data_IF_347921114009
#
_entry.id   IF_347921114009
#
_cell.length_a   1.000
_cell.length_b   1.000
_cell.length_c   1.000
_cell.angle_alpha   90.00
_cell.angle_beta   90.00
_cell.angle_gamma   90.00
#
_symmetry.space_group_name_H-M   'P 1'
#
loop_
_entity.id
_entity.type
_entity.pdbx_description
1 polymer ?
#
# COMPACT_ATOMS: atom_id res chain seq x y z
N UNK A 1 56.74 8.72 60.02
CA UNK A 1 55.71 8.92 59.74
C UNK A 1 55.61 8.54 58.21
N UNK A 2 55.18 7.35 58.00
CA UNK A 2 54.94 6.77 56.20
C UNK A 2 53.39 6.86 55.97
N UNK A 3 53.64 7.93 54.74
CA UNK A 3 52.07 8.39 53.82
C UNK A 3 52.34 6.90 52.97
N UNK A 4 51.24 5.66 53.32
CA UNK A 4 50.66 4.70 52.23
C UNK A 4 49.86 6.30 51.11
N UNK A 5 50.29 6.03 49.87
CA UNK A 5 49.54 6.23 48.85
C UNK A 5 48.59 5.44 48.72
N UNK A 6 47.62 5.38 48.30
CA UNK A 6 46.38 4.71 47.79
C UNK A 6 45.78 4.61 46.73
N UNK A 7 46.41 3.79 45.94
CA UNK A 7 46.11 3.97 44.28
C UNK A 7 44.79 3.36 43.94
N UNK A 8 43.26 4.41 43.72
CA UNK A 8 42.64 3.62 43.57
C UNK A 8 42.36 3.32 41.66
N UNK A 9 42.40 2.54 41.91
CA UNK A 9 42.34 1.69 39.76
C UNK A 9 40.92 1.95 39.76
N UNK A 10 40.13 3.30 38.92
CA UNK A 10 38.98 2.77 38.36
C UNK A 10 38.98 2.22 37.17
N UNK A 11 38.43 0.78 36.99
CA UNK A 11 38.18 -0.15 35.56
C UNK A 11 37.25 0.86 35.04
N UNK A 12 37.32 1.74 34.21
CA UNK A 12 36.45 1.78 33.23
C UNK A 12 35.47 0.61 32.62
N UNK A 13 34.66 -0.01 32.95
CA UNK A 13 34.14 -1.24 32.00
C UNK A 13 33.33 0.05 30.86
N UNK A 14 33.31 0.09 29.88
CA UNK A 14 33.52 0.09 28.30
C UNK A 14 32.16 -0.74 28.27
N UNK A 15 30.80 -0.24 28.61
CA UNK A 15 29.67 -1.21 28.11
C UNK A 15 29.71 -0.79 26.70
N UNK A 16 30.47 -1.47 26.01
CA UNK A 16 30.07 -1.55 24.07
C UNK A 16 29.03 -2.13 24.30
N UNK A 17 27.65 -1.31 23.95
CA UNK A 17 26.45 -1.42 23.21
C UNK A 17 26.19 -1.82 21.72
N UNK A 18 27.20 -3.49 21.76
CA UNK A 18 26.23 -3.54 20.20
C UNK A 18 24.95 -3.36 19.86
N UNK A 19 24.55 -2.41 18.90
CA UNK A 19 23.65 -2.48 18.26
C UNK A 19 23.01 -3.81 17.62
N UNK A 20 22.19 -4.28 18.19
CA UNK A 20 21.49 -5.71 17.71
C UNK A 20 21.36 -5.47 16.39
N UNK A 21 21.96 -6.32 15.09
CA UNK A 21 21.92 -6.39 13.70
C UNK A 21 20.28 -6.43 13.99
N UNK A 22 19.92 -6.02 12.66
CA UNK A 22 18.36 -5.57 12.44
C UNK A 22 17.89 -7.13 11.25
N UNK A 23 17.48 -7.74 12.16
CA UNK A 23 17.05 -9.18 11.45
C UNK A 23 16.10 -8.29 9.82
N UNK A 24 16.54 -8.65 8.69
CA UNK A 24 15.75 -8.39 7.35
C UNK A 24 15.29 -9.16 6.65
N UNK A 25 14.00 -9.29 5.86
CA UNK A 25 13.37 -10.24 5.11
C UNK A 25 12.72 -9.74 3.82
N UNK A 26 12.45 -10.64 2.77
CA UNK A 26 12.09 -9.75 2.05
C UNK A 26 10.66 -10.74 1.49
N UNK A 27 9.87 -10.16 1.50
CA UNK A 27 8.24 -11.00 0.74
C UNK A 27 8.48 -11.80 -0.03
N UNK A 28 8.27 -13.27 -0.22
CA UNK A 28 8.23 -13.82 -1.02
C UNK A 28 6.34 -14.42 -1.95
N UNK A 29 5.82 -14.36 -1.43
CA UNK A 29 4.43 -14.63 -1.60
C UNK A 29 3.51 -13.41 -2.56
N UNK A 30 2.93 -13.05 -3.28
CA UNK A 30 2.58 -12.59 -3.86
C UNK A 30 1.34 -11.27 -3.37
N UNK A 31 1.25 -11.76 -2.20
CA UNK A 31 0.50 -11.43 -0.91
C UNK A 31 0.89 -12.07 0.47
N UNK A 32 1.49 -11.33 0.94
CA UNK A 32 1.79 -11.71 2.22
C UNK A 32 1.05 -11.05 3.74
N UNK A 33 0.13 -12.19 4.52
CA UNK A 33 -1.40 -11.52 5.16
C UNK A 33 -0.21 -11.66 6.44
N UNK A 34 -0.72 -10.47 7.39
CA UNK A 34 0.08 -9.84 8.64
C UNK A 34 -1.28 -9.10 9.42
N UNK A 35 -1.17 -10.50 10.50
CA UNK A 35 -2.64 -10.82 11.23
C UNK A 35 -1.99 -9.48 12.43
N UNK A 36 -3.09 -9.48 13.74
CA UNK A 36 -3.00 -8.50 14.88
C UNK A 36 -2.06 -9.71 15.82
N UNK A 37 -2.11 -10.96 15.70
CA UNK A 37 -1.86 -11.89 16.47
C UNK A 37 -1.31 -12.81 15.75
N UNK A 38 -0.09 -13.79 16.54
CA UNK A 38 0.54 -15.03 15.67
C UNK A 38 -0.42 -16.29 15.91
N UNK A 39 -1.63 -16.33 15.03
CA UNK A 39 -2.78 -17.07 15.15
C UNK A 39 -3.30 -16.96 13.34
N UNK A 40 -3.75 -17.92 13.04
CA UNK A 40 -4.53 -17.96 11.52
C UNK A 40 -6.15 -17.55 11.96
N UNK A 41 -6.59 -18.02 13.21
CA UNK A 41 -7.91 -16.81 13.38
C UNK A 41 -8.14 -15.52 14.19
N UNK A 42 -6.90 -15.22 14.02
CA UNK A 42 -6.42 -13.48 14.41
C UNK A 42 -7.01 -13.13 13.43
N UNK A 43 -7.70 -11.59 13.50
CA UNK A 43 -7.76 -10.42 12.64
C UNK A 43 -6.87 -10.28 11.27
N UNK A 44 -6.64 -9.96 10.13
CA UNK A 44 -6.22 -9.29 9.10
C UNK A 44 -5.93 -7.58 9.61
N UNK A 45 -4.75 -7.52 9.98
CA UNK A 45 -4.56 -6.06 10.08
C UNK A 45 -4.31 -5.28 8.47
N UNK A 46 -3.27 -6.22 7.85
CA UNK A 46 -2.80 -5.78 6.16
C UNK A 46 -2.29 -6.61 5.68
N UNK A 47 -1.86 -6.26 4.56
CA UNK A 47 -1.36 -7.07 3.74
C UNK A 47 -0.04 -6.46 3.08
N UNK A 48 1.44 -6.98 3.42
CA UNK A 48 2.74 -6.69 2.06
C UNK A 48 2.78 -7.41 0.51
N UNK A 49 3.45 -6.81 -0.10
CA UNK A 49 3.10 -7.50 -1.64
C UNK A 49 4.88 -8.67 -1.97
N UNK A 50 4.67 -8.92 -2.78
CA UNK A 50 6.05 -9.50 -3.71
C UNK A 50 7.16 -8.03 -3.60
N UNK A 51 8.34 -8.93 -2.66
CA UNK A 51 9.59 -7.71 -2.80
C UNK A 51 9.71 -6.78 -1.99
N UNK A 52 8.42 -6.45 -0.92
CA UNK A 52 8.92 -5.34 -0.24
C UNK A 52 9.60 -6.00 0.83
N UNK A 53 10.64 -5.57 1.37
CA UNK A 53 11.58 -5.17 2.66
C UNK A 53 11.55 -5.17 3.80
N UNK A 54 11.07 -5.87 5.19
CA UNK A 54 10.08 -5.74 6.06
C UNK A 54 11.62 -6.49 7.19
N UNK A 55 11.50 -5.15 8.64
CA UNK A 55 12.23 -5.77 9.67
C UNK A 55 11.39 -6.63 10.60
N UNK A 56 12.32 -7.94 10.79
CA UNK A 56 11.22 -9.07 11.79
C UNK A 56 12.15 -8.58 13.15
N UNK A 57 11.28 -7.94 13.87
CA UNK A 57 11.12 -7.63 15.49
C UNK A 57 11.00 -8.55 16.29
N UNK A 58 9.84 -9.78 15.52
CA UNK A 58 10.01 -11.04 17.15
C UNK A 58 9.69 -12.04 16.18
N UNK A 59 9.55 -13.05 17.47
CA UNK A 59 9.44 -14.55 16.65
C UNK A 59 8.23 -15.49 17.71
N UNK A 60 7.36 -16.02 16.81
CA UNK A 60 6.81 -17.33 17.96
C UNK A 60 6.25 -18.22 16.97
N UNK A 61 7.21 -19.28 17.26
CA UNK A 61 6.90 -20.23 17.11
C UNK A 61 7.45 -20.25 14.88
N UNK A 62 6.58 -20.58 14.14
CA UNK A 62 6.77 -20.02 12.61
C UNK A 62 6.44 -18.90 12.04
N UNK A 63 5.34 -18.00 13.63
CA UNK A 63 5.35 -16.88 12.92
C UNK A 63 6.72 -15.73 13.63
N UNK A 64 6.59 -14.59 12.40
CA UNK A 64 7.20 -13.40 12.19
C UNK A 64 6.68 -12.29 12.45
N UNK A 65 7.02 -11.47 13.51
CA UNK A 65 6.58 -10.13 13.87
C UNK A 65 7.06 -9.05 13.01
N UNK A 66 6.26 -8.42 12.24
CA UNK A 66 7.11 -7.66 11.21
C UNK A 66 7.08 -6.08 10.76
N UNK A 67 7.89 -5.51 10.93
CA UNK A 67 7.45 -3.75 10.48
C UNK A 67 7.65 -3.64 8.80
N UNK A 68 6.76 -3.19 8.67
CA UNK A 68 6.53 -2.73 6.72
C UNK A 68 7.77 -1.27 6.91
N UNK A 69 7.65 -0.57 5.57
CA UNK A 69 8.04 0.25 5.19
C UNK A 69 7.94 1.79 5.53
N UNK A 70 6.21 1.69 5.60
CA UNK A 70 5.37 2.29 6.33
C UNK A 70 4.86 1.88 7.83
N UNK A 71 5.41 2.28 8.56
CA UNK A 71 5.61 2.02 9.91
C UNK A 71 3.96 0.75 10.42
N UNK A 72 4.02 -0.42 9.83
CA UNK A 72 2.73 -1.15 10.35
C UNK A 72 3.90 -2.11 10.62
N UNK A 73 3.03 -2.62 12.36
CA UNK A 73 3.31 -3.52 13.12
C UNK A 73 2.84 -4.65 13.11
N UNK A 74 3.23 -6.46 12.45
CA UNK A 74 1.84 -7.10 12.28
C UNK A 74 2.84 -8.48 12.58
N UNK A 75 1.38 -9.32 12.51
CA UNK A 75 2.73 -10.95 12.42
C UNK A 75 2.26 -11.73 10.61
N UNK A 76 3.26 -12.48 10.72
CA UNK A 76 3.47 -13.05 9.19
C UNK A 76 3.85 -14.63 9.37
N UNK A 77 3.60 -15.25 8.35
CA UNK A 77 4.48 -16.70 8.76
C UNK A 77 5.79 -16.78 7.81
N UNK A 78 6.36 -17.31 8.72
CA UNK A 78 8.02 -17.73 8.10
C UNK A 78 7.72 -18.38 6.60
N UNK A 79 6.96 -18.86 6.00
CA UNK A 79 6.84 -19.42 4.44
C UNK A 79 7.08 -18.13 3.62
N UNK A 80 6.40 -17.07 4.51
CA UNK A 80 6.03 -15.60 3.30
C UNK A 80 7.09 -14.72 3.44
N UNK A 81 8.37 -15.22 3.56
CA UNK A 81 9.41 -14.44 4.12
C UNK A 81 10.79 -14.95 3.28
N UNK A 82 11.70 -14.12 2.99
CA UNK A 82 12.70 -14.55 2.77
C UNK A 82 13.90 -14.01 3.69
N UNK A 83 14.27 -14.73 4.72
CA UNK A 83 15.47 -13.95 5.36
C UNK A 83 16.97 -13.56 5.06
N UNK A 84 17.47 -12.59 4.74
CA UNK A 84 18.33 -12.65 4.69
C UNK A 84 19.30 -11.15 5.16
N UNK A 85 20.75 -11.75 5.06
CA UNK A 85 21.88 -10.53 5.72
C UNK A 85 22.06 -9.63 5.04
N UNK A 86 23.14 -8.17 5.98
CA UNK A 86 22.57 -7.02 5.59
C UNK A 86 23.13 -6.59 4.05
N UNK A 87 23.91 -7.31 3.97
CA UNK A 87 24.68 -7.56 2.67
C UNK A 87 23.89 -7.79 0.96
N UNK A 88 23.17 -8.97 1.65
CA UNK A 88 22.10 -9.43 0.76
C UNK A 88 21.10 -8.41 0.78
N UNK A 89 20.24 -7.73 1.72
CA UNK A 89 19.50 -6.88 1.80
C UNK A 89 20.32 -5.29 0.43
N UNK A 90 21.00 -5.11 1.32
CA UNK A 90 21.55 -4.02 0.41
C UNK A 90 21.83 -4.69 -1.59
N UNK A 91 22.24 -5.85 -1.90
CA UNK A 91 22.32 -6.26 -2.85
C UNK A 91 20.97 -6.28 -3.63
N UNK A 92 19.84 -6.78 -2.91
CA UNK A 92 18.69 -6.46 -3.21
C UNK A 92 18.18 -5.43 -3.67
N UNK A 93 18.36 -4.21 -2.75
CA UNK A 93 17.77 -3.17 -3.05
C UNK A 93 18.41 -2.39 -4.23
N UNK A 94 19.84 -2.43 -4.54
CA UNK A 94 20.76 -2.06 -5.81
C UNK A 94 20.17 -2.40 -6.89
N UNK A 95 19.84 -3.84 -6.84
CA UNK A 95 19.41 -4.73 -7.99
C UNK A 95 18.07 -3.80 -8.94
N UNK A 96 18.57 -4.18 -10.33
CA UNK A 96 17.49 -3.43 -10.99
C UNK A 96 15.88 -3.92 -10.86
N UNK A 97 14.85 -3.79 -10.89
CA UNK A 97 13.49 -4.27 -10.81
C UNK A 97 12.74 -4.05 -11.16
N UNK A 98 11.75 -4.99 -11.83
CA UNK A 98 10.04 -4.75 -12.24
C UNK A 98 9.03 -4.89 -11.33
N UNK A 99 8.41 -3.52 -11.74
CA UNK A 99 6.67 -3.80 -10.78
C UNK A 99 5.68 -4.13 -12.10
N UNK A 100 5.24 -5.11 -11.16
CA UNK A 100 3.82 -5.99 -12.19
C UNK A 100 2.98 -4.96 -11.94
N UNK A 101 2.34 -4.81 -13.06
CA UNK A 101 1.44 -3.80 -12.93
C UNK A 101 -0.23 -4.10 -13.64
N UNK A 102 -0.44 -5.69 -14.20
CA UNK A 102 -1.44 -6.37 -13.83
C UNK A 102 -2.11 -6.32 -12.96
N UNK A 103 -3.70 -6.44 -12.58
CA UNK A 103 -4.51 -7.01 -11.45
C UNK A 103 -4.17 -8.05 -10.61
N UNK A 104 -3.95 -9.14 -12.13
CA UNK A 104 -3.03 -10.81 -11.36
C UNK A 104 -2.63 -11.44 -12.52
N UNK A 105 -1.58 -12.26 -12.06
CA UNK A 105 -0.70 -12.88 -13.35
C UNK A 105 0.22 -13.81 -12.60
N UNK A 106 0.31 -14.69 -13.65
CA UNK A 106 1.34 -16.23 -13.01
C UNK A 106 3.19 -15.65 -13.56
N UNK A 107 4.28 -15.92 -12.50
CA UNK A 107 5.41 -16.87 -13.25
C UNK A 107 5.59 -18.51 -13.56
N UNK A 108 5.47 -18.57 -14.32
CA UNK A 108 5.60 -19.92 -14.99
C UNK A 108 7.42 -20.28 -15.19
N UNK A 109 7.39 -21.44 -14.87
CA UNK A 109 9.06 -22.65 -15.29
C UNK A 109 9.87 -22.14 -16.68
N UNK A 110 8.59 -21.86 -18.20
CA UNK A 110 9.01 -21.70 -19.16
C UNK A 110 8.34 -20.90 -19.89
N UNK A 111 8.78 -19.63 -20.54
CA UNK A 111 8.02 -19.08 -21.64
C UNK A 111 7.21 -19.23 -22.50
N UNK A 112 6.07 -20.17 -22.00
CA UNK A 112 4.98 -20.54 -22.99
C UNK A 112 3.33 -20.55 -21.82
N UNK A 113 2.90 -20.42 -22.33
CA UNK A 113 0.97 -20.45 -21.32
C UNK A 113 0.88 -21.98 -20.58
N UNK A 114 1.68 -22.97 -21.41
CA UNK A 114 1.25 -24.41 -20.97
C UNK A 114 2.34 -24.54 -19.62
N UNK A 115 3.65 -23.55 -19.02
CA UNK A 115 4.35 -23.91 -18.24
C UNK A 115 4.07 -23.91 -16.94
N UNK A 116 4.05 -25.03 -16.35
CA UNK A 116 3.58 -24.60 -14.98
C UNK A 116 3.94 -23.99 -14.10
N UNK A 117 3.17 -23.42 -13.11
CA UNK A 117 3.02 -22.02 -12.75
C UNK A 117 4.15 -22.14 -11.04
N UNK A 118 4.59 -21.11 -11.27
CA UNK A 118 5.84 -21.34 -10.01
C UNK A 118 5.01 -20.46 -8.81
N UNK A 119 4.29 -19.48 -9.51
CA UNK A 119 3.46 -19.04 -8.17
C UNK A 119 2.76 -17.64 -8.79
N UNK A 120 1.57 -17.26 -8.32
CA UNK A 120 0.58 -16.15 -8.98
C UNK A 120 1.51 -14.76 -8.70
N UNK A 121 0.95 -13.36 -9.30
CA UNK A 121 1.21 -12.41 -9.27
C UNK A 121 0.15 -11.26 -8.64
N UNK A 122 0.45 -10.45 -7.87
CA UNK A 122 -0.72 -8.95 -8.27
C UNK A 122 -0.18 -7.76 -8.46
N UNK A 123 -1.19 -6.85 -8.64
CA UNK A 123 -0.34 -5.73 -8.97
C UNK A 123 0.37 -4.59 -7.69
N UNK A 124 1.57 -4.23 -8.12
CA UNK A 124 2.54 -3.75 -6.96
C UNK A 124 3.41 -5.12 -6.58
N UNK A 125 3.45 -6.00 -7.07
CA UNK A 125 4.39 -7.44 -6.93
C UNK A 125 5.80 -6.47 -7.47
N UNK A 126 6.97 -6.68 -6.77
CA UNK A 126 7.99 -6.24 -6.97
C UNK A 126 8.98 -7.58 -7.66
N UNK A 127 9.80 -7.63 -8.65
CA UNK A 127 10.68 -8.51 -9.05
C UNK A 127 11.86 -8.59 -9.78
N UNK A 128 13.07 -8.78 -9.26
CA UNK A 128 14.28 -8.93 -9.83
C UNK A 128 14.21 -8.73 -11.20
N UNK A 129 15.39 -7.84 -12.09
CA UNK A 129 15.25 -8.15 -13.18
C UNK A 129 16.42 -9.81 -12.99
N UNK A 130 16.28 -9.91 -14.50
CA UNK A 130 17.48 -11.08 -14.65
C UNK A 130 18.47 -10.82 -15.51
N UNK A 131 19.68 -10.12 -14.80
CA UNK A 131 20.56 -9.61 -15.75
C UNK A 131 21.50 -10.96 -16.61
N UNK A 132 20.88 -11.13 -17.74
CA UNK A 132 22.09 -11.91 -18.76
C UNK A 132 23.80 -11.51 -18.77
N UNK A 133 24.33 -12.55 -18.34
CA UNK A 133 25.89 -12.02 -18.28
C UNK A 133 26.09 -11.24 -19.59
N UNK A 134 27.25 -10.58 -18.92
CA UNK A 134 27.77 -8.95 -20.05
C UNK A 134 27.60 -9.09 -21.32
N UNK A 135 26.80 -9.05 -22.22
CA UNK A 135 27.27 -8.95 -23.39
C UNK A 135 25.47 -8.91 -24.12
N UNK A 136 24.10 -9.70 -23.64
CA UNK A 136 23.12 -9.33 -24.17
C UNK A 136 22.37 -9.54 -23.42
N UNK A 137 22.10 -8.14 -23.14
CA UNK A 137 20.55 -7.88 -23.00
C UNK A 137 19.64 -8.17 -23.67
N UNK A 138 18.97 -9.38 -24.16
CA UNK A 138 18.08 -9.14 -25.05
C UNK A 138 16.75 -8.47 -24.49
N UNK A 139 16.77 -7.46 -25.39
CA UNK A 139 15.48 -6.72 -25.00
C UNK A 139 15.13 -7.77 -26.60
N UNK A 140 13.55 -8.26 -25.83
CA UNK A 140 12.81 -8.68 -26.49
C UNK A 140 13.12 -9.89 -28.05
N UNK A 141 13.98 -10.09 -28.25
CA UNK A 141 14.80 -10.91 -29.45
C UNK A 141 14.06 -12.33 -29.51
N UNK A 142 13.86 -13.35 -28.26
CA UNK A 142 14.03 -14.62 -28.28
C UNK A 142 13.01 -15.38 -27.86
N UNK A 143 12.26 -14.11 -27.07
CA UNK A 143 11.09 -15.28 -26.08
C UNK A 143 9.71 -14.34 -26.34
N UNK A 144 9.16 -13.66 -27.18
CA UNK A 144 8.42 -12.70 -27.90
C UNK A 144 7.98 -11.92 -26.87
N UNK A 145 6.56 -12.56 -26.14
CA UNK A 145 5.59 -11.56 -25.06
C UNK A 145 6.28 -12.23 -23.99
N UNK A 146 7.13 -12.68 -23.20
CA UNK A 146 7.62 -13.20 -21.94
C UNK A 146 9.06 -12.68 -21.63
N UNK A 147 9.19 -12.19 -19.97
CA UNK A 147 9.90 -11.62 -19.81
C UNK A 147 10.56 -12.70 -18.63
N UNK A 148 12.14 -12.94 -18.34
CA UNK A 148 12.38 -13.85 -17.35
C UNK A 148 12.61 -12.15 -16.28
N UNK A 149 12.30 -13.16 -14.96
CA UNK A 149 12.44 -12.31 -14.00
C UNK A 149 12.61 -13.56 -12.46
N UNK A 150 13.79 -12.87 -11.54
CA UNK A 150 14.06 -13.74 -10.77
C UNK A 150 13.01 -13.19 -9.38
N UNK A 151 12.36 -14.08 -8.85
CA UNK A 151 11.73 -13.86 -7.45
C UNK A 151 12.54 -13.93 -5.80
N UNK A 152 12.26 -13.54 -5.34
CA UNK A 152 13.11 -13.11 -3.80
C UNK A 152 13.95 -14.35 -3.42
N UNK A 153 13.54 -15.34 -3.59
CA UNK A 153 13.84 -16.52 -3.13
C UNK A 153 15.15 -17.23 -3.73
N UNK A 154 15.50 -16.35 -5.04
CA UNK A 154 16.34 -16.49 -6.17
C UNK A 154 15.92 -17.26 -7.29
N UNK A 155 14.54 -18.29 -6.93
CA UNK A 155 14.08 -18.72 -8.25
C UNK A 155 14.12 -17.89 -9.97
N UNK A 156 14.08 -18.84 -10.64
CA UNK A 156 13.63 -18.01 -12.11
C UNK A 156 12.52 -18.14 -12.50
N UNK A 157 12.18 -17.34 -13.31
CA UNK A 157 10.64 -17.86 -14.04
C UNK A 157 10.13 -17.18 -15.20
N UNK A 158 9.02 -16.82 -15.64
CA UNK A 158 8.83 -16.16 -17.09
C UNK A 158 7.24 -15.64 -16.66
N UNK A 159 7.34 -14.11 -17.06
CA UNK A 159 5.90 -13.50 -16.98
C UNK A 159 5.74 -12.91 -17.84
N UNK A 160 4.21 -11.99 -18.36
CA UNK A 160 4.53 -11.30 -19.43
C UNK A 160 4.90 -10.03 -19.53
N UNK A 161 5.78 -9.32 -20.48
CA UNK A 161 6.78 -8.18 -20.49
C UNK A 161 5.50 -7.22 -20.36
N UNK A 162 4.15 -7.01 -21.05
CA UNK A 162 3.08 -6.43 -21.18
C UNK A 162 2.88 -5.75 -19.60
N UNK A 163 2.66 -6.86 -18.93
CA UNK A 163 2.38 -6.44 -17.64
C UNK A 163 3.45 -6.03 -16.37
N UNK A 164 5.00 -5.39 -17.05
CA UNK A 164 5.83 -5.46 -16.15
C UNK A 164 6.19 -3.87 -16.98
N UNK A 165 6.76 -3.01 -15.91
CA UNK A 165 7.05 -1.85 -15.98
C UNK A 165 8.80 -1.91 -15.44
N UNK A 166 9.37 -1.23 -15.49
CA UNK A 166 10.70 -1.10 -14.78
C UNK A 166 10.11 -0.31 -13.43
N UNK A 167 10.86 -0.45 -12.01
CA UNK A 167 10.36 -0.35 -10.79
C UNK A 167 11.16 1.21 -10.55
N UNK A 168 10.11 2.50 -10.74
CA UNK A 168 11.05 4.12 -10.60
C UNK A 168 11.50 4.14 -9.28
N UNK A 169 12.13 5.59 -8.75
CA UNK A 169 12.04 6.04 -7.72
C UNK A 169 10.70 6.38 -7.00
N UNK A 170 10.39 5.16 -5.58
CA UNK A 170 9.18 5.80 -5.09
C UNK A 170 9.26 7.30 -4.44
N UNK A 171 7.70 7.58 -4.53
CA UNK A 171 7.81 8.73 -4.00
C UNK A 171 6.97 8.39 -2.26
N UNK A 172 7.95 8.62 -1.37
CA UNK A 172 6.95 8.25 -0.03
C UNK A 172 6.11 9.10 0.86
N UNK A 173 5.33 9.36 0.33
CA UNK A 173 4.25 10.17 1.20
C UNK A 173 3.56 9.80 2.82
N UNK A 174 3.88 11.13 3.51
CA UNK A 174 3.57 10.54 4.89
C UNK A 174 2.65 11.21 5.67
N UNK A 175 2.59 10.84 6.44
CA UNK A 175 0.83 11.75 7.37
C UNK A 175 2.27 13.32 7.94
N UNK A 176 1.37 13.91 7.26
CA UNK A 176 1.26 15.58 7.62
C UNK A 176 2.19 15.74 6.37
N UNK A 177 2.68 15.20 5.40
CA UNK A 177 3.19 15.68 3.93
C UNK A 177 2.00 16.70 3.20
N UNK A 178 1.91 18.25 3.57
CA UNK A 178 0.54 19.07 3.42
C UNK A 178 1.46 19.64 1.90
N UNK A 179 2.68 19.39 1.50
CA UNK A 179 3.27 20.14 -0.23
C UNK A 179 2.29 20.08 -1.20
N UNK A 180 2.49 21.20 -1.73
CA UNK A 180 1.45 21.04 -3.10
C UNK A 180 1.90 20.56 -4.20
N UNK A 181 1.62 19.57 -5.24
CA UNK A 181 2.17 19.03 -6.36
C UNK A 181 3.25 17.79 -5.81
N UNK A 182 2.49 16.90 -5.03
CA UNK A 182 3.55 15.63 -4.83
C UNK A 182 3.47 14.94 -5.68
N UNK A 183 2.26 14.91 -6.48
CA UNK A 183 1.90 14.31 -7.98
C UNK A 183 1.64 15.16 -8.83
N UNK A 184 1.62 14.42 -10.23
CA UNK A 184 1.34 15.36 -11.36
C UNK A 184 -0.19 14.49 -12.18
N UNK A 185 -0.61 15.26 -12.45
CA UNK A 185 -2.06 14.78 -13.05
C UNK A 185 -2.14 13.67 -13.64
N UNK A 186 -0.98 13.41 -14.80
CA UNK A 186 -0.55 12.03 -15.61
C UNK A 186 -0.91 10.97 -14.86
N UNK A 187 0.30 10.95 -13.94
CA UNK A 187 0.58 9.88 -12.31
C UNK A 187 -1.25 9.86 -11.97
N UNK A 188 -1.62 10.48 -11.28
CA UNK A 188 -3.05 10.86 -10.41
C UNK A 188 -4.16 9.68 -11.75
N UNK A 189 -4.32 9.89 -13.09
CA UNK A 189 -4.72 9.50 -14.35
C UNK A 189 -4.65 8.00 -13.91
N UNK A 190 -3.36 7.58 -14.15
CA UNK A 190 -2.82 5.87 -13.94
C UNK A 190 -2.94 5.46 -12.43
N UNK A 191 -3.20 6.48 -11.46
CA UNK A 191 -3.94 5.53 -10.17
C UNK A 191 -5.49 5.56 -10.41
N UNK A 192 -6.34 6.21 -11.13
CA UNK A 192 -7.74 6.47 -11.17
C UNK A 192 -7.93 5.00 -12.04
N UNK A 193 -6.67 4.85 -13.19
CA UNK A 193 -6.96 3.33 -13.76
C UNK A 193 -6.50 2.68 -13.52
N UNK A 194 -5.39 2.47 -12.88
CA UNK A 194 -5.21 1.27 -11.66
C UNK A 194 -6.50 1.13 -10.87
N UNK A 195 -7.08 1.80 -10.03
CA UNK A 195 -8.42 1.63 -9.15
C UNK A 195 -9.66 1.18 -10.32
N UNK A 196 -9.62 1.45 -11.25
CA UNK A 196 -11.04 1.12 -12.39
C UNK A 196 -10.18 -0.20 -12.82
N UNK A 197 -9.39 -0.22 -13.04
CA UNK A 197 -8.70 -2.52 -13.29
C UNK A 197 -9.68 -3.03 -12.06
N UNK A 198 -9.69 -2.64 -10.97
CA UNK A 198 -9.49 -3.76 -9.55
C UNK A 198 -11.28 -3.07 -9.07
N UNK A 199 -12.17 -2.96 -10.44
CA UNK A 199 -13.64 -2.92 -10.22
C UNK A 199 -14.08 -4.39 -9.69
N UNK A 200 -15.39 -4.60 -8.67
CA UNK A 200 -15.81 -5.97 -9.18
C UNK A 200 -14.62 -6.92 -7.94
N UNK A 201 -13.33 -6.10 -7.68
CA UNK A 201 -12.53 -6.86 -6.53
C UNK A 201 -13.59 -6.94 -4.85
N UNK A 202 -13.50 -8.18 -4.76
CA UNK A 202 -14.21 -8.04 -3.01
C UNK A 202 -13.76 -7.18 -1.94
N UNK A 203 -14.03 -6.57 -1.18
CA UNK A 203 -13.98 -6.05 0.06
C UNK A 203 -13.42 -6.72 0.59
N UNK A 204 -12.26 -6.89 1.38
CA UNK A 204 -11.30 -7.63 2.45
C UNK A 204 -10.89 -6.96 3.25
N UNK A 205 -11.30 -6.95 4.28
CA UNK A 205 -10.82 -5.80 6.00
C UNK A 205 -9.15 -5.98 5.87
N UNK A 206 -8.20 -5.18 6.14
CA UNK A 206 -6.87 -5.39 5.74
C UNK A 206 -6.08 -5.53 4.19
N UNK A 207 -7.32 -6.15 3.74
CA UNK A 207 -6.51 -6.28 2.33
C UNK A 207 -6.26 -5.10 1.62
N UNK A 208 -4.97 -5.40 0.71
CA UNK A 208 -4.14 -4.82 0.03
C UNK A 208 -3.76 -5.00 -1.56
N UNK A 209 -4.77 -6.02 -2.26
CA UNK A 209 -4.52 -6.54 -3.30
C UNK A 209 -5.72 -6.95 -3.77
N UNK A 210 -5.53 -7.54 -5.67
CA UNK A 210 -6.72 -7.78 -6.37
C UNK A 210 -7.49 -9.36 -5.50
N UNK A 211 -7.05 -9.80 -4.55
CA UNK A 211 -7.07 -11.23 -3.60
C UNK A 211 -8.09 -10.34 -3.07
N UNK A 212 -8.71 -8.93 -2.70
CA UNK A 212 -9.49 -8.02 -1.75
C UNK A 212 -8.57 -6.83 -0.97
N UNK A 213 -9.55 -5.87 -1.30
CA UNK A 213 -8.81 -4.48 -1.01
C UNK A 213 -10.07 -4.26 0.13
N UNK A 214 -9.62 -3.31 1.29
CA UNK A 214 -10.29 -2.69 2.13
C UNK A 214 -10.19 -1.21 1.27
N UNK A 215 -11.04 -0.06 2.28
CA UNK A 215 -11.05 0.92 1.47
C UNK A 215 -9.86 1.98 1.21
N UNK A 216 -8.98 1.86 2.54
CA UNK A 216 -7.58 2.73 2.28
C UNK A 216 -6.30 2.01 1.56
N UNK A 217 -6.91 0.64 1.99
CA UNK A 217 -5.87 -0.36 0.81
C UNK A 217 -5.72 -0.16 -0.66
N UNK A 218 -7.40 -0.18 -0.95
CA UNK A 218 -7.47 -0.04 -2.50
C UNK A 218 -6.73 1.63 -2.88
N UNK A 219 -7.09 2.57 -2.17
CA UNK A 219 -6.44 3.67 -2.42
C UNK A 219 -4.48 3.68 -2.42
N UNK A 220 -4.34 3.07 -1.34
CA UNK A 220 -2.95 2.97 -1.47
C UNK A 220 -2.10 1.89 -2.46
N UNK A 221 -2.85 0.68 -2.74
CA UNK A 221 -2.45 -0.16 -3.70
C UNK A 221 -2.11 0.58 -5.42
N UNK A 222 -3.42 1.22 -5.49
CA UNK A 222 -3.33 1.91 -7.03
C UNK A 222 -2.45 3.36 -6.86
N UNK A 223 -1.67 3.96 -5.98
CA UNK A 223 -1.04 4.84 -5.64
C UNK A 223 0.37 4.02 -5.60
N UNK A 224 0.59 2.98 -5.07
CA UNK A 224 1.87 1.88 -5.04
C UNK A 224 2.26 1.50 -6.76
N UNK A 225 0.97 1.28 -7.08
CA UNK A 225 1.13 0.55 -9.02
C UNK A 225 1.86 1.89 -9.27
N UNK A 226 2.09 3.22 -8.82
CA UNK A 226 2.32 4.24 -9.39
C UNK A 226 3.44 4.61 -8.75
N UNK A 227 4.45 3.86 -8.40
CA UNK A 227 5.54 4.46 -7.09
C UNK A 227 5.65 5.17 -6.00
N UNK A 228 4.00 5.65 -5.71
CA UNK A 228 4.25 6.26 -4.42
C UNK A 228 3.59 5.55 -3.60
N UNK A 229 4.00 5.66 -2.50
CA UNK A 229 3.90 5.44 -1.10
C UNK A 229 3.02 6.12 -0.14
N UNK A 230 1.65 5.58 0.29
CA UNK A 230 1.27 6.24 0.84
C UNK A 230 1.13 5.82 2.57
N UNK A 231 0.37 6.42 3.43
CA UNK A 231 0.15 5.74 4.74
C UNK A 231 -1.05 4.41 4.43
N UNK A 232 -1.09 3.77 5.30
CA UNK A 232 -1.99 2.34 5.01
C UNK A 232 -3.29 2.69 6.09
N UNK A 233 -3.74 3.31 6.69
CA UNK A 233 -5.02 3.62 7.06
C UNK A 233 -5.61 5.21 6.44
N UNK A 234 -6.77 5.02 6.45
CA UNK A 234 -7.33 6.20 6.10
C UNK A 234 -7.40 7.21 6.63
N UNK A 235 -7.13 7.26 8.22
CA UNK A 235 -6.91 7.79 9.30
C UNK A 235 -5.76 9.09 9.37
N UNK A 236 -4.65 8.07 8.26
CA UNK A 236 -2.87 8.90 8.52
C UNK A 236 -3.43 9.14 6.80
N UNK A 237 -3.97 8.81 5.83
CA UNK A 237 -4.16 9.11 4.16
C UNK A 237 -4.80 10.47 4.11
N UNK A 238 -5.69 10.87 5.07
CA UNK A 238 -5.98 11.86 5.70
C UNK A 238 -5.81 12.79 5.93
N UNK A 239 -4.56 13.08 6.42
CA UNK A 239 -3.69 14.04 6.44
C UNK A 239 -2.52 14.25 5.52
N UNK A 240 -2.50 13.60 4.09
CA UNK A 240 -1.59 13.49 3.21
C UNK A 240 -2.24 14.61 2.49
N UNK A 241 -1.22 15.24 1.62
CA UNK A 241 -1.52 16.50 0.67
C UNK A 241 -2.15 17.31 1.01
N UNK A 242 -2.74 18.76 0.30
CA UNK A 242 -3.66 19.52 0.79
C UNK A 242 -5.14 19.48 1.03
N UNK A 243 -5.55 19.95 2.45
CA UNK A 243 -7.18 19.75 2.62
C UNK A 243 -7.45 20.86 2.02
N UNK A 244 -8.75 20.18 1.18
CA UNK A 244 -9.66 20.82 0.45
C UNK A 244 -11.17 20.84 1.50
N UNK A 245 -11.32 22.38 1.32
CA UNK A 245 -12.62 22.31 2.27
C UNK A 245 -14.10 21.82 1.68
N UNK A 246 -14.66 21.29 2.41
CA UNK A 246 -16.08 20.88 2.17
C UNK A 246 -16.62 21.71 3.08
N UNK A 247 -17.88 21.51 2.75
CA UNK A 247 -19.44 22.64 3.17
C UNK A 247 -20.11 21.28 3.58
N UNK A 248 -19.61 21.11 5.24
CA UNK A 248 -20.17 20.05 5.81
C UNK A 248 -21.45 20.26 5.70
N UNK A 249 -22.60 19.05 5.90
CA UNK A 249 -24.27 19.14 6.42
C UNK A 249 -23.91 19.68 7.97
N UNK A 250 -24.97 20.37 8.54
CA UNK A 250 -25.22 21.00 9.66
C UNK A 250 -25.45 19.87 10.49
N UNK A 251 -24.58 19.08 11.44
CA UNK A 251 -24.51 18.30 12.28
C UNK A 251 -24.88 18.50 13.74
N UNK A 252 -25.02 20.20 14.00
CA UNK A 252 -25.12 20.60 15.56
C UNK A 252 -26.44 20.37 15.97
N UNK A 253 -26.56 19.38 17.42
CA UNK A 253 -27.46 18.83 18.38
C UNK A 253 -28.70 17.82 17.36
N UNK A 254 -27.80 17.16 15.59
CA UNK A 254 -28.94 16.59 15.22
C UNK A 254 -28.31 14.83 15.66
N UNK A 255 -29.03 13.95 15.57
CA UNK A 255 -28.24 12.36 15.14
C UNK A 255 -27.92 12.37 13.39
N UNK A 256 -27.17 11.41 13.57
CA UNK A 256 -26.81 11.01 12.18
C UNK A 256 -27.99 10.51 11.13
N UNK A 257 -29.24 9.96 11.72
CA UNK A 257 -30.49 9.94 11.19
C UNK A 257 -30.99 10.90 10.83
N UNK A 258 -30.96 12.01 11.57
CA UNK A 258 -31.82 13.06 11.13
C UNK A 258 -30.81 13.98 9.98
N UNK A 259 -29.47 13.83 10.27
CA UNK A 259 -28.28 14.14 9.51
C UNK A 259 -28.75 13.88 7.73
N UNK A 260 -28.68 12.35 7.75
CA UNK A 260 -28.73 11.53 6.56
C UNK A 260 -30.38 12.05 5.77
N UNK A 261 -31.64 11.64 6.92
CA UNK A 261 -32.82 12.29 5.94
C UNK A 261 -32.67 13.73 5.55
N UNK A 262 -32.04 14.69 6.24
CA UNK A 262 -31.91 16.09 5.65
C UNK A 262 -31.04 16.21 4.36
N UNK A 263 -30.30 15.40 3.92
CA UNK A 263 -29.21 15.10 3.42
C UNK A 263 -29.95 14.67 1.59
N UNK A 264 -29.55 16.23 0.99
CA UNK A 264 -30.42 16.16 -0.43
C UNK A 264 -29.73 16.64 -1.28
N UNK A 265 -29.97 16.70 -2.62
CA UNK A 265 -28.77 16.95 -3.86
C UNK A 265 -28.16 18.17 -3.38
N UNK A 266 -28.70 19.15 -3.17
CA UNK A 266 -28.17 20.71 -2.95
C UNK A 266 -27.10 20.43 -1.87
N UNK A 267 -27.44 20.26 -0.87
CA UNK A 267 -26.36 19.70 -0.08
C UNK A 267 -24.96 19.27 -0.32
N UNK A 268 -25.73 18.25 -0.95
CA UNK A 268 -24.62 17.30 -1.37
C UNK A 268 -23.55 18.07 -2.41
N UNK A 269 -24.32 18.64 -3.40
CA UNK A 269 -23.55 19.72 -4.27
C UNK A 269 -22.35 20.57 -3.92
N UNK A 270 -23.28 20.90 -3.09
CA UNK A 270 -22.45 22.14 -2.05
C UNK A 270 -21.08 21.27 -1.83
N UNK A 271 -21.57 20.54 -1.21
CA UNK A 271 -20.37 19.94 0.12
C UNK A 271 -18.84 19.41 -1.24
N UNK A 272 -19.35 19.00 -2.12
CA UNK A 272 -18.27 18.32 -2.95
C UNK A 272 -17.69 19.63 -4.18
N UNK A 273 -18.17 20.72 -4.36
CA UNK A 273 -18.09 22.04 -5.69
C UNK A 273 -16.44 22.48 -5.93
N UNK A 274 -15.41 22.25 -4.23
CA UNK A 274 -14.13 22.40 -4.43
C UNK A 274 -13.42 21.39 -4.70
N UNK A 275 -14.73 19.65 -5.07
CA UNK A 275 -13.27 18.86 -5.25
C UNK A 275 -13.73 18.90 -6.80
N UNK A 276 -11.78 18.48 -7.36
CA UNK A 276 -11.78 18.01 -8.58
C UNK A 276 -11.04 16.55 -8.58
N UNK A 277 -11.17 15.76 -9.67
CA UNK A 277 -10.81 14.33 -10.12
C UNK A 277 -9.68 14.05 -9.60
N UNK A 278 -9.29 13.14 -8.86
CA UNK A 278 -8.30 12.65 -8.46
C UNK A 278 -8.06 12.88 -6.80
N UNK A 279 -9.06 14.00 -6.25
CA UNK A 279 -9.10 14.29 -4.91
C UNK A 279 -9.61 13.02 -4.09
N UNK A 280 -8.27 12.66 -2.94
CA UNK A 280 -9.12 11.73 -2.05
C UNK A 280 -10.57 12.40 -0.46
N UNK A 281 -11.54 11.34 -0.62
CA UNK A 281 -12.57 11.83 -0.01
C UNK A 281 -12.78 10.85 1.13
N UNK A 282 -13.01 11.77 1.80
CA UNK A 282 -13.13 10.97 3.24
C UNK A 282 -14.62 11.25 4.42
N UNK A 283 -15.08 10.02 4.62
CA UNK A 283 -16.36 9.66 5.78
C UNK A 283 -15.72 9.32 6.71
N UNK A 284 -17.03 9.63 7.94
CA UNK A 284 -16.71 9.31 9.42
C UNK A 284 -17.59 9.53 10.07
N UNK A 285 -17.51 9.83 11.62
CA UNK A 285 -18.42 10.44 12.34
C UNK A 285 -18.17 12.12 12.09
N UNK A 286 -19.44 12.94 11.97
CA UNK A 286 -19.22 14.15 11.39
C UNK A 286 -19.23 15.04 12.94
N UNK A 287 -19.46 14.53 13.74
CA UNK A 287 -19.01 15.11 15.11
C UNK A 287 -17.87 15.56 15.61
N UNK A 288 -17.22 14.30 15.60
CA UNK A 288 -15.80 14.00 16.45
C UNK A 288 -14.51 13.94 14.97
N UNK A 289 -15.44 14.09 13.55
CA UNK A 289 -14.34 13.66 12.77
C UNK A 289 -13.63 12.88 12.34
N UNK A 290 -13.94 11.57 13.14
CA UNK A 290 -13.04 10.27 13.27
C UNK A 290 -13.23 10.04 11.99
N UNK A 291 -12.21 9.11 11.19
CA UNK A 291 -12.36 8.69 9.62
C UNK A 291 -12.33 7.23 9.65
N UNK A 292 -13.50 6.73 8.74
CA UNK A 292 -13.77 5.39 9.35
C UNK A 292 -13.98 4.71 7.49
N UNK A 293 -13.83 5.74 6.71
CA UNK A 293 -13.68 5.23 4.97
C UNK A 293 -13.26 6.62 3.95
N UNK A 294 -12.79 6.15 2.77
CA UNK A 294 -11.72 6.71 2.19
C UNK A 294 -12.45 6.20 0.21
N UNK A 295 -12.42 6.89 -0.36
CA UNK A 295 -12.12 6.74 -1.67
C UNK A 295 -11.55 7.92 -2.67
N UNK A 296 -11.32 7.97 -3.65
CA UNK A 296 -10.82 8.73 -4.74
C UNK A 296 -12.25 9.44 -5.91
N UNK A 297 -11.74 10.51 -5.63
CA UNK A 297 -13.37 11.66 -6.44
C UNK A 297 -13.12 11.43 -7.97
N UNK A 298 -13.73 11.11 -8.74
CA UNK A 298 -13.93 10.89 -10.25
C UNK A 298 -14.62 12.39 -10.70
N UNK A 299 -14.73 13.07 -10.59
CA UNK A 299 -15.38 13.87 -10.73
C UNK A 299 -17.38 13.63 -11.34
N UNK A 300 -17.71 15.08 -11.39
CA UNK A 300 -19.24 14.90 -11.68
C UNK A 300 -19.71 14.30 -10.40
N UNK A 301 -19.49 14.50 -9.41
CA UNK A 301 -20.58 13.91 -8.02
C UNK A 301 -20.15 12.20 -7.91
N UNK A 302 -19.37 11.73 -8.65
CA UNK A 302 -18.82 10.55 -8.52
C UNK A 302 -17.76 9.81 -7.98
N UNK A 303 -17.63 8.82 -7.04
CA UNK A 303 -16.47 8.32 -6.59
C UNK A 303 -16.02 6.68 -6.59
N UNK A 304 -14.73 6.24 -6.85
CA UNK A 304 -14.48 4.54 -6.91
C UNK A 304 -13.59 4.38 -5.72
N UNK A 305 -14.38 3.56 -4.98
CA UNK A 305 -14.28 2.88 -3.64
C UNK A 305 -14.41 1.31 -3.23
N UNK A 306 -14.10 0.86 -2.06
CA UNK A 306 -13.87 -0.01 -1.91
C UNK A 306 -15.18 -0.41 -0.57
N UNK A 307 -16.19 -1.13 -1.03
CA UNK A 307 -17.08 -1.03 -0.44
C UNK A 307 -18.25 -2.44 -0.64
N UNK A 308 -18.36 -3.45 -0.09
CA UNK A 308 -18.53 -4.84 -0.22
C UNK A 308 -17.95 -5.20 -1.54
N UNK A 309 -17.17 -4.11 -2.49
CA UNK A 309 -16.71 -4.88 -3.49
C UNK A 309 -16.22 -3.39 -4.36
N UNK A 310 -15.06 -3.29 -4.87
CA UNK A 310 -14.42 -2.19 -5.36
C UNK A 310 -15.74 -1.56 -6.94
N UNK A 311 -15.83 -0.57 -6.72
CA UNK A 311 -17.05 0.02 -7.66
C UNK A 311 -17.18 1.51 -7.32
N UNK A 312 -17.98 2.19 -8.14
CA UNK A 312 -18.10 3.38 -8.56
C UNK A 312 -19.42 3.71 -7.88
N UNK A 313 -20.04 4.83 -7.06
CA UNK A 313 -20.59 5.23 -6.71
C UNK A 313 -20.87 6.93 -6.87
N UNK A 314 -22.43 7.38 -7.07
CA UNK A 314 -22.10 9.11 -6.91
C UNK A 314 -22.73 9.49 -5.38
N UNK A 315 -22.52 10.58 -4.71
CA UNK A 315 -22.30 11.35 -4.04
C UNK A 315 -23.36 11.87 -3.64
N UNK A 316 -24.43 12.04 -4.95
CA UNK A 316 -25.56 12.56 -5.28
C UNK A 316 -26.95 12.15 -4.98
N UNK A 317 -28.20 12.34 -3.90
CA UNK A 317 -28.71 11.62 -3.52
C UNK A 317 -30.10 11.37 -4.94
N UNK A 318 -30.46 11.00 -4.70
CA UNK A 318 -31.24 10.32 -5.96
C UNK A 318 -30.75 9.66 -7.42
N UNK A 319 -29.26 9.81 -7.66
CA UNK A 319 -28.98 9.16 -8.83
C UNK A 319 -28.91 7.72 -8.71
N UNK A 320 -28.79 6.68 -9.19
CA UNK A 320 -29.54 5.11 -9.35
C UNK A 320 -28.06 4.61 -8.36
N UNK A 321 -26.63 5.11 -8.70
CA UNK A 321 -25.61 4.24 -8.01
C UNK A 321 -25.44 5.06 -6.56
N UNK A 322 -26.08 6.13 -5.79
CA UNK A 322 -26.39 6.62 -5.15
C UNK A 322 -25.37 5.77 -3.82
N UNK A 323 -24.59 6.92 -2.94
CA UNK A 323 -23.74 6.16 -1.90
C UNK A 323 -24.50 6.82 -0.85
N UNK A 324 -25.42 5.79 -0.48
CA UNK A 324 -25.66 5.93 1.13
C UNK A 324 -25.11 7.11 2.34
N UNK A 325 -24.15 6.49 2.72
CA UNK A 325 -22.98 7.27 3.59
C UNK A 325 -23.07 8.54 2.99
N UNK A 326 -22.98 9.04 1.80
CA UNK A 326 -22.04 10.02 1.19
C UNK A 326 -22.59 11.53 2.60
N UNK A 327 -23.89 11.49 3.17
CA UNK A 327 -24.06 12.56 4.12
C UNK A 327 -23.02 12.49 5.34
N UNK A 328 -21.95 11.63 5.48
CA UNK A 328 -20.76 11.53 6.19
C UNK A 328 -19.79 11.86 5.88
N UNK A 329 -19.60 12.48 4.73
CA UNK A 329 -18.39 13.20 3.98
C UNK A 329 -17.87 14.38 5.38
N UNK A 330 -16.79 13.18 5.43
CA UNK A 330 -15.94 15.03 6.95
C UNK A 330 -14.66 15.61 6.40
N UNK A 331 -13.69 15.12 5.16
CA UNK A 331 -12.73 15.46 4.99
C UNK A 331 -12.31 15.57 3.60
N UNK A 332 -11.50 16.06 3.20
CA UNK A 332 -10.94 16.11 1.30
C UNK A 332 -9.02 16.73 1.23
N UNK A 333 -8.33 15.35 0.91
CA UNK A 333 -7.30 15.91 0.80
C UNK A 333 -6.91 15.86 -1.05
N UNK A 334 -5.95 16.92 -1.67
CA UNK A 334 -5.22 16.95 -3.04
C UNK A 334 -4.12 16.49 -3.06
N UNK A 335 -3.53 15.31 -3.41
CA UNK A 335 -2.07 14.88 -3.97
C UNK A 335 -1.61 15.63 -5.44
N UNK A 336 -2.36 16.52 -5.81
CA UNK A 336 -2.03 16.03 -7.18
C UNK A 336 -2.18 17.44 -7.78
N UNK A 337 -1.84 18.57 -8.42
CA UNK A 337 -2.22 19.84 -9.50
C UNK A 337 -1.93 19.67 -10.71
#
# INVERSE_FOLDING_TARGET
MKKIILLIIVAVIGITSTAQEKRMAVVQTSTCYMRLQPDYESALETQELMGTVVEIVGEKGYWREIVSPQPYKAWATEKTLVEMTAEQIEEYEKAPKYLFTAPYGHIRTVPHETGTMITDLVGGDVLRVVEKQKGKVSPSGKHGKWAEVMLPDGRTGWTYKKDLRILGERINIRKGDSSEGLIDGETMEAVITAAQQLRGVPYLWGGMSSKGVDCSGLVRICFLMNDILLPRNASEQVLCGKEIEIDRPDVKGKTQAEVKENYNRDIARNAIKNLVRGDLVFFGNTETGSITHVGIYLGGGEMIHASHLVRVNSLIPGDENYYENAHRIVRACRLCY
#
